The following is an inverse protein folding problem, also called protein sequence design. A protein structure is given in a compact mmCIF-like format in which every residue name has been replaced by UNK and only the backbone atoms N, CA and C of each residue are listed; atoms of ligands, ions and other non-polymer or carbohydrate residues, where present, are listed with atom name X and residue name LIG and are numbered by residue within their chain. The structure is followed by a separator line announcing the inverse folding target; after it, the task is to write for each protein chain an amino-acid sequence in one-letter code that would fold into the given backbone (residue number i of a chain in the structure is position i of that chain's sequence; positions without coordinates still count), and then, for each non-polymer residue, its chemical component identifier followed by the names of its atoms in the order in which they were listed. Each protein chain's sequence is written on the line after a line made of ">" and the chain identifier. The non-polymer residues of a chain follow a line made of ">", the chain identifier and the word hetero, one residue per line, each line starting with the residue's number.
data_IF_373829796696
#
_entry.id   IF_373829796696
#
_cell.length_a   1.000
_cell.length_b   1.000
_cell.length_c   1.000
_cell.angle_alpha   90.00
_cell.angle_beta   90.00
_cell.angle_gamma   90.00
#
_symmetry.space_group_name_H-M   'P 1'
#
loop_
_entity.id
_entity.type
_entity.pdbx_description
1 polymer ?
#
# COMPACT_ATOMS: atom_id res chain seq x y z
N UNK A 1 -38.19 39.34 -28.55
CA UNK A 1 -36.75 40.20 -27.79
C UNK A 1 -36.33 39.14 -26.93
N UNK A 2 -35.72 37.72 -27.41
CA UNK A 2 -35.57 36.96 -26.16
C UNK A 2 -34.10 37.25 -25.62
N UNK A 3 -33.75 37.34 -24.24
CA UNK A 3 -32.94 37.07 -23.41
C UNK A 3 -32.46 35.66 -23.10
N UNK A 4 -31.37 35.50 -23.32
CA UNK A 4 -30.72 34.21 -23.64
C UNK A 4 -29.43 34.32 -21.81
N UNK A 5 -29.80 34.19 -20.59
CA UNK A 5 -29.01 34.09 -19.55
C UNK A 5 -28.19 32.66 -19.04
N UNK A 6 -27.23 32.64 -19.97
CA UNK A 6 -26.15 31.77 -19.90
C UNK A 6 -24.86 32.44 -19.17
N UNK A 7 -24.71 31.88 -17.64
CA UNK A 7 -24.04 32.28 -16.81
C UNK A 7 -23.95 31.44 -15.50
N UNK A 8 -23.04 30.63 -15.21
CA UNK A 8 -23.19 29.67 -13.99
C UNK A 8 -21.57 28.38 -14.74
N UNK A 9 -20.84 28.75 -15.15
CA UNK A 9 -19.88 27.76 -14.78
C UNK A 9 -18.97 28.52 -15.32
N UNK A 10 -18.81 28.34 -14.13
CA UNK A 10 -16.92 28.72 -13.99
C UNK A 10 -16.46 29.15 -12.02
N UNK A 11 -17.40 28.42 -11.58
CA UNK A 11 -16.44 28.41 -9.79
C UNK A 11 -15.51 26.96 -9.92
N UNK A 12 -14.47 27.53 -9.85
CA UNK A 12 -12.95 26.97 -9.97
C UNK A 12 -13.20 26.13 -9.56
N UNK A 13 -12.60 24.91 -10.10
CA UNK A 13 -11.70 23.46 -9.87
C UNK A 13 -10.69 23.55 -8.84
N UNK A 14 -10.49 24.19 -8.28
CA UNK A 14 -8.91 24.58 -7.65
C UNK A 14 -9.18 24.21 -6.19
N UNK A 15 -10.03 23.83 -5.54
CA UNK A 15 -10.32 23.78 -3.85
C UNK A 15 -9.84 22.20 -3.55
N UNK A 16 -9.19 21.38 -4.16
CA UNK A 16 -8.49 20.02 -3.81
C UNK A 16 -7.05 19.46 -3.80
N UNK A 17 -6.43 20.56 -3.99
CA UNK A 17 -5.06 20.70 -4.14
C UNK A 17 -4.55 21.25 -2.69
N UNK A 18 -5.40 20.43 -1.12
CA UNK A 18 -4.44 20.37 0.06
C UNK A 18 -3.68 19.36 -0.26
N UNK A 19 -1.85 19.42 -0.09
CA UNK A 19 -1.24 19.04 -0.19
C UNK A 19 -1.53 17.31 0.83
N UNK A 20 -2.10 16.14 -0.60
CA UNK A 20 -2.03 15.40 0.13
C UNK A 20 -0.90 14.39 -0.11
N UNK A 21 -0.18 14.06 1.44
CA UNK A 21 1.12 13.64 1.56
C UNK A 21 1.42 12.29 0.81
N UNK A 22 1.68 12.30 -0.28
CA UNK A 22 1.90 11.36 -1.09
C UNK A 22 3.56 10.65 -0.72
N UNK A 23 3.60 9.55 -0.53
CA UNK A 23 4.48 8.69 -0.45
C UNK A 23 5.05 8.49 -1.30
N UNK A 24 6.58 9.12 -1.44
CA UNK A 24 7.67 9.04 -3.10
C UNK A 24 7.64 7.76 -3.30
N UNK A 25 7.00 6.39 -2.95
CA UNK A 25 7.56 5.11 -3.34
C UNK A 25 6.43 4.13 -3.14
N UNK A 26 6.27 3.10 -3.79
CA UNK A 26 5.16 1.81 -3.75
C UNK A 26 3.97 2.14 -4.41
N UNK A 27 3.93 2.81 -5.31
CA UNK A 27 2.30 2.92 -6.28
C UNK A 27 2.42 1.55 -6.57
N UNK A 28 1.24 1.23 -6.99
CA UNK A 28 1.14 0.07 -8.24
C UNK A 28 0.01 0.18 -9.14
N UNK A 29 0.46 0.10 -10.76
CA UNK A 29 -0.23 -0.03 -11.55
C UNK A 29 -0.92 -1.17 -12.27
N UNK A 30 -1.94 -1.16 -12.59
CA UNK A 30 -2.74 -2.43 -12.79
C UNK A 30 -4.44 -2.26 -13.44
N UNK A 31 -4.47 -3.22 -14.43
CA UNK A 31 -5.94 -2.66 -14.99
C UNK A 31 -6.91 -3.50 -14.61
N UNK A 32 -7.82 -2.40 -14.45
CA UNK A 32 -9.50 -2.76 -13.81
C UNK A 32 -10.25 -2.40 -14.51
N UNK A 33 -10.69 -3.85 -14.87
CA UNK A 33 -12.01 -3.45 -15.98
C UNK A 33 -11.41 -3.07 -17.61
N UNK A 34 -10.96 -2.68 -17.43
CA UNK A 34 -9.74 -2.54 -18.98
C UNK A 34 -8.94 -1.24 -18.62
N UNK A 35 -9.05 -0.48 -17.63
CA UNK A 35 -8.52 0.65 -17.31
C UNK A 35 -7.51 1.12 -16.60
N UNK A 36 -6.51 0.87 -17.22
CA UNK A 36 -5.00 0.90 -16.48
C UNK A 36 -5.18 2.10 -15.19
N UNK A 37 -5.19 1.23 -13.94
CA UNK A 37 -5.11 2.39 -12.58
C UNK A 37 -3.99 2.35 -11.77
N UNK A 38 -3.72 3.17 -11.25
CA UNK A 38 -2.71 3.30 -10.18
C UNK A 38 -2.77 3.40 -8.74
N UNK A 39 -2.81 2.83 -8.19
CA UNK A 39 -2.83 2.70 -6.45
C UNK A 39 -1.80 3.50 -6.37
N UNK A 40 -1.89 5.22 -5.35
CA UNK A 40 -0.84 5.57 -4.87
C UNK A 40 -0.89 5.34 -3.12
N UNK A 41 0.10 5.20 -2.72
CA UNK A 41 0.16 5.52 -1.19
C UNK A 41 0.12 7.01 -0.64
N UNK A 42 -0.75 7.24 0.19
CA UNK A 42 -1.04 8.29 0.99
C UNK A 42 -0.91 8.18 2.39
N UNK A 43 -1.07 9.29 2.92
CA UNK A 43 -1.23 9.38 4.54
C UNK A 43 -2.62 8.72 5.06
N UNK A 44 -3.56 9.25 3.89
CA UNK A 44 -4.88 9.18 4.54
C UNK A 44 -5.74 7.86 3.81
N UNK A 45 -4.31 7.13 2.65
CA UNK A 45 -4.89 5.56 2.57
C UNK A 45 -4.61 5.02 3.96
N UNK A 46 -3.20 5.11 4.48
CA UNK A 46 -2.69 4.56 5.47
C UNK A 46 -3.71 4.69 6.67
N UNK A 47 -4.07 5.85 7.51
CA UNK A 47 -4.60 6.14 8.53
C UNK A 47 -6.23 5.37 7.82
N UNK A 48 -7.06 5.39 6.65
CA UNK A 48 -7.82 4.78 6.76
C UNK A 48 -7.92 3.29 6.76
N UNK A 49 -6.96 2.41 6.08
CA UNK A 49 -6.78 1.14 6.27
C UNK A 49 -6.43 0.55 7.54
N UNK A 50 -5.48 1.89 8.51
CA UNK A 50 -5.12 0.96 9.54
C UNK A 50 -6.54 1.30 10.59
N UNK A 51 -7.35 1.93 10.60
CA UNK A 51 -8.41 2.49 11.02
C UNK A 51 -9.50 1.21 11.07
N UNK A 52 -9.22 0.32 9.86
CA UNK A 52 -10.74 -0.78 9.65
C UNK A 52 -10.72 -2.23 10.12
N UNK A 53 -9.20 -2.24 10.75
CA UNK A 53 -8.67 -3.40 11.07
C UNK A 53 -7.31 -3.32 11.77
N UNK A 54 -7.20 -4.31 12.99
CA UNK A 54 -6.09 -3.94 14.00
C UNK A 54 -4.85 -4.15 13.61
N UNK A 55 -4.70 -4.74 12.51
CA UNK A 55 -3.32 -5.47 12.16
C UNK A 55 -3.49 -5.84 10.50
N UNK A 56 -2.32 -5.01 9.64
CA UNK A 56 -2.19 -4.81 8.50
C UNK A 56 -2.38 -6.42 7.90
N UNK A 57 -1.37 -7.18 8.49
CA UNK A 57 -1.80 -8.83 8.56
C UNK A 57 -2.93 -9.02 7.97
N UNK A 58 -4.18 -8.55 8.78
CA UNK A 58 -5.94 -8.65 8.19
C UNK A 58 -6.18 -8.86 7.12
N UNK A 59 -5.72 -7.70 6.52
CA UNK A 59 -5.86 -7.27 4.90
C UNK A 59 -5.72 -7.80 4.23
N UNK A 60 -4.24 -8.44 4.70
CA UNK A 60 -3.15 -9.03 3.34
C UNK A 60 -4.37 -10.65 3.59
N UNK A 61 -4.30 -11.18 4.29
CA UNK A 61 -5.18 -12.52 4.53
C UNK A 61 -6.63 -12.50 4.00
N UNK A 62 -7.44 -11.42 4.28
CA UNK A 62 -8.78 -11.00 3.79
C UNK A 62 -8.41 -11.06 1.92
N UNK A 63 -7.58 -9.99 1.73
CA UNK A 63 -7.48 -10.11 0.03
C UNK A 63 -6.61 -11.70 -0.57
N UNK A 64 -6.08 -12.67 0.29
CA UNK A 64 -5.49 -13.91 -0.23
C UNK A 64 -6.75 -14.25 -0.50
N UNK A 65 -7.84 -14.61 0.65
CA UNK A 65 -8.76 -15.11 0.00
C UNK A 65 -9.96 -14.24 -1.00
N UNK A 66 -9.64 -13.53 -1.50
CA UNK A 66 -10.27 -12.45 -2.51
C UNK A 66 -11.86 -11.91 -1.61
N UNK A 67 -11.43 -11.62 -0.22
CA UNK A 67 -12.86 -10.86 0.38
C UNK A 67 -12.72 -9.11 -0.76
N UNK A 68 -14.16 -9.41 -1.69
CA UNK A 68 -14.18 -8.27 -2.31
C UNK A 68 -14.54 -6.60 -1.01
N UNK A 69 -15.13 -6.90 -0.13
CA UNK A 69 -15.15 -5.74 0.34
C UNK A 69 -13.57 -5.10 0.61
N UNK A 70 -12.91 -5.95 0.98
CA UNK A 70 -11.37 -5.48 1.70
C UNK A 70 -10.65 -4.83 0.25
N UNK A 71 -11.21 -5.86 -0.76
CA UNK A 71 -10.29 -5.05 -2.48
C UNK A 71 -11.08 -4.13 -2.75
N UNK A 72 -12.36 -3.59 -2.31
CA UNK A 72 -12.78 -2.20 -2.50
C UNK A 72 -12.80 -1.21 -1.73
N UNK A 73 -12.23 -1.75 -0.44
CA UNK A 73 -11.60 -0.72 -0.01
C UNK A 73 -10.36 -0.24 0.21
N UNK A 74 -9.52 -1.01 -0.24
CA UNK A 74 -7.93 -0.53 -0.77
C UNK A 74 -8.27 -0.13 -1.81
N UNK A 75 -8.90 -0.45 -2.75
CA UNK A 75 -9.10 0.33 -4.18
C UNK A 75 -9.17 1.97 -3.81
N UNK A 76 -10.81 1.61 -3.26
CA UNK A 76 -11.33 3.23 -2.97
C UNK A 76 -10.06 3.94 -2.17
N UNK A 77 -9.10 3.53 -0.95
CA UNK A 77 -8.17 3.94 -0.27
C UNK A 77 -7.03 4.62 -1.36
N UNK A 78 -6.50 3.77 -2.23
CA UNK A 78 -5.47 4.26 -3.31
C UNK A 78 -5.48 4.24 -4.18
N UNK A 79 -7.20 5.16 -4.67
CA UNK A 79 -7.46 5.84 -5.74
C UNK A 79 -7.78 7.20 -5.53
N UNK A 80 -7.94 7.33 -4.11
CA UNK A 80 -8.48 8.39 -3.49
C UNK A 80 -9.93 8.95 -4.00
N UNK A 81 -11.02 7.80 -3.87
CA UNK A 81 -12.01 7.84 -4.00
C UNK A 81 -13.09 8.34 -2.74
N UNK A 82 -14.16 8.75 -3.36
CA UNK A 82 -15.11 9.18 -2.37
C UNK A 82 -16.27 7.77 -2.07
N UNK A 83 -17.38 8.13 -1.25
CA UNK A 83 -17.78 6.94 -1.00
C UNK A 83 -18.98 6.93 -2.36
N UNK A 84 -19.34 8.12 -3.14
CA UNK A 84 -20.35 8.23 -4.47
C UNK A 84 -19.67 7.09 -5.27
N UNK A 85 -18.32 7.42 -6.15
CA UNK A 85 -16.99 6.78 -6.61
C UNK A 85 -17.10 5.28 -6.48
N UNK A 86 -16.57 5.32 -4.90
CA UNK A 86 -16.48 3.61 -4.67
C UNK A 86 -17.86 2.66 -4.86
N UNK A 87 -18.50 3.15 -5.65
CA UNK A 87 -19.86 2.27 -5.77
C UNK A 87 -19.77 1.34 -6.87
N UNK A 88 -19.08 2.22 -8.18
CA UNK A 88 -18.64 1.31 -9.21
C UNK A 88 -17.83 0.02 -9.13
N UNK A 89 -17.03 0.37 -8.11
CA UNK A 89 -15.65 -0.94 -7.85
C UNK A 89 -16.40 -1.92 -7.79
N UNK A 90 -17.52 -2.42 -7.07
CA UNK A 90 -17.71 -3.81 -7.12
C UNK A 90 -18.16 -4.58 -8.55
N UNK A 91 -18.77 -3.28 -9.76
CA UNK A 91 -19.02 -3.97 -10.35
C UNK A 91 -17.48 -4.40 -11.62
N UNK A 92 -16.49 -3.13 -11.39
CA UNK A 92 -15.31 -3.06 -12.03
C UNK A 92 -14.50 -4.20 -11.44
N UNK A 93 -14.26 -4.79 -10.20
CA UNK A 93 -13.59 -5.95 -9.55
C UNK A 93 -14.42 -7.16 -10.24
N UNK A 94 -15.73 -7.09 -10.34
CA UNK A 94 -15.85 -9.02 -10.85
C UNK A 94 -15.71 -8.80 -12.35
N UNK A 95 -15.61 -7.63 -13.23
CA UNK A 95 -15.33 -8.10 -14.81
C UNK A 95 -13.84 -8.03 -14.57
N UNK A 96 -12.96 -8.01 -13.81
CA UNK A 96 -11.41 -7.83 -13.91
C UNK A 96 -11.03 -9.14 -13.10
N UNK A 97 -12.04 -9.83 -12.37
CA UNK A 97 -12.03 -11.29 -11.42
C UNK A 97 -11.32 -11.05 -10.50
N UNK A 98 -12.18 -11.68 -9.13
CA UNK A 98 -11.61 -11.13 -7.77
C UNK A 98 -10.08 -11.48 -7.24
N UNK A 99 -9.36 -12.21 -7.83
CA UNK A 99 -7.79 -12.73 -7.75
C UNK A 99 -7.20 -11.68 -8.12
N UNK A 100 -7.24 -11.50 -9.89
CA UNK A 100 -6.59 -10.78 -10.29
C UNK A 100 -6.49 -9.10 -10.03
N UNK A 101 -7.59 -8.49 -9.33
CA UNK A 101 -7.70 -7.82 -8.29
C UNK A 101 -6.89 -7.58 -7.24
N UNK A 102 -6.81 -9.01 -6.37
CA UNK A 102 -6.52 -9.05 -5.20
C UNK A 102 -5.10 -9.08 -5.24
N UNK A 103 -4.37 -9.57 -6.13
CA UNK A 103 -2.97 -9.42 -6.19
C UNK A 103 -2.14 -7.75 -5.97
N UNK A 104 -2.65 -7.53 -7.37
CA UNK A 104 -2.04 -5.84 -6.95
C UNK A 104 -2.48 -5.10 -5.89
N UNK A 105 -3.92 -5.42 -4.80
CA UNK A 105 -4.29 -4.61 -4.07
C UNK A 105 -3.36 -5.17 -2.66
N UNK A 106 -2.84 -6.50 -2.69
CA UNK A 106 -2.29 -7.12 -1.88
C UNK A 106 -0.62 -6.42 -1.62
N UNK A 107 -0.40 -6.43 -2.65
CA UNK A 107 1.24 -5.44 -3.19
C UNK A 107 0.99 -3.99 -3.01
N UNK A 108 0.11 -3.72 -2.90
CA UNK A 108 -0.13 -2.15 -2.53
C UNK A 108 0.01 -2.13 -1.27
N UNK A 109 -0.94 -2.69 -0.48
CA UNK A 109 -1.37 -2.64 0.83
C UNK A 109 -0.03 -2.94 1.72
N UNK A 110 0.87 -4.10 1.18
CA UNK A 110 2.12 -4.45 1.97
C UNK A 110 2.90 -3.31 1.74
N UNK A 111 3.25 -2.58 0.68
CA UNK A 111 4.50 -1.60 0.33
C UNK A 111 3.61 -0.81 1.01
N UNK A 112 2.64 -0.13 1.40
CA UNK A 112 2.25 1.25 2.15
C UNK A 112 2.41 1.03 3.82
N UNK A 113 2.32 -0.01 4.30
CA UNK A 113 2.52 -0.34 5.50
C UNK A 113 4.33 -0.92 5.48
N UNK A 114 5.15 -1.13 4.47
CA UNK A 114 6.58 -0.99 4.87
C UNK A 114 7.10 -0.22 4.29
N UNK A 115 6.86 1.19 3.63
CA UNK A 115 7.22 2.42 3.67
C UNK A 115 7.85 2.40 2.05
N UNK A 116 7.17 2.28 1.44
CA UNK A 116 7.14 1.81 0.04
C UNK A 116 7.58 0.64 -0.83
N UNK A 117 8.07 -0.49 0.50
CA UNK A 117 9.20 -1.38 -0.33
C UNK A 117 8.74 -2.52 -0.51
N UNK A 118 8.73 -3.20 -1.67
CA UNK A 118 7.90 -4.11 -2.21
C UNK A 118 8.50 -5.79 -1.01
N UNK A 119 8.13 -6.60 -1.17
CA UNK A 119 8.03 -8.34 -0.21
C UNK A 119 9.74 -8.07 -0.96
N UNK A 120 10.03 -8.47 -2.25
CA UNK A 120 11.22 -8.98 -2.39
C UNK A 120 12.62 -7.98 -1.43
N UNK A 121 12.02 -6.25 -1.70
CA UNK A 121 13.24 -5.38 -1.13
C UNK A 121 13.68 -5.89 0.22
N UNK A 122 12.24 -5.86 1.11
CA UNK A 122 12.17 -6.08 3.07
C UNK A 122 13.09 -7.78 2.92
N UNK A 123 12.76 -8.90 1.70
CA UNK A 123 13.00 -9.95 2.20
C UNK A 123 14.73 -10.17 2.21
N UNK A 124 15.31 -9.15 1.17
CA UNK A 124 16.82 -8.82 0.70
C UNK A 124 17.31 -8.04 1.74
N UNK A 125 16.55 -7.21 2.23
CA UNK A 125 17.17 -6.74 3.65
C UNK A 125 17.29 -7.09 5.02
N UNK A 126 16.26 -8.34 5.11
CA UNK A 126 16.68 -9.09 6.36
C UNK A 126 17.57 -10.03 6.04
N UNK A 127 18.04 -11.03 5.13
CA UNK A 127 18.85 -11.89 4.75
C UNK A 127 19.87 -10.85 4.82
N UNK A 128 21.00 -9.90 4.34
CA UNK A 128 21.38 -8.63 4.31
C UNK A 128 21.82 -8.55 6.02
N UNK A 129 20.88 -8.30 6.98
CA UNK A 129 20.75 -8.19 7.93
C UNK A 129 21.68 -9.56 8.74
N UNK A 130 20.94 -10.34 8.52
CA UNK A 130 20.89 -11.84 8.90
C UNK A 130 22.45 -12.56 8.43
N UNK A 131 23.11 -12.03 7.78
CA UNK A 131 24.22 -12.16 7.16
C UNK A 131 25.42 -11.78 7.91
N UNK A 132 25.27 -10.03 8.40
CA UNK A 132 26.11 -9.34 8.63
C UNK A 132 25.96 -9.63 10.18
N UNK A 133 24.96 -10.04 10.79
CA UNK A 133 25.18 -10.62 12.41
C UNK A 133 25.44 -12.00 12.15
N UNK A 134 25.66 -13.00 11.25
CA UNK A 134 26.22 -14.11 11.55
C UNK A 134 28.10 -13.99 11.49
N UNK A 135 28.65 -12.61 10.69
CA UNK A 135 29.39 -12.31 10.37
C UNK A 135 30.31 -11.97 11.62
N UNK A 136 29.26 -11.00 12.32
CA UNK A 136 29.94 -10.35 13.85
C UNK A 136 30.00 -10.84 14.97
N UNK A 137 29.20 -11.99 14.60
CA UNK A 137 29.39 -12.93 15.95
C UNK A 137 30.20 -14.29 15.76
N UNK A 138 30.60 -14.53 14.69
CA UNK A 138 31.89 -15.46 14.62
C UNK A 138 33.40 -14.74 14.60
N UNK A 139 33.23 -13.26 14.71
CA UNK A 139 34.54 -12.07 14.69
C UNK A 139 34.79 -12.43 16.93
N UNK A 140 33.80 -12.61 16.96
CA UNK A 140 33.73 -12.68 18.64
C UNK A 140 34.25 -14.01 20.14
N UNK A 141 34.34 -14.49 19.03
CA UNK A 141 34.61 -15.65 19.86
C UNK A 141 35.96 -16.19 20.33
N UNK A 142 37.30 -15.38 19.29
CA UNK A 142 38.70 -15.68 19.70
C UNK A 142 39.60 -14.78 20.93
N UNK A 143 38.69 -14.77 21.70
CA UNK A 143 39.84 -13.41 22.79
C UNK A 143 39.53 -13.63 23.93
N UNK A 144 39.04 -15.34 24.54
CA UNK A 144 38.81 -15.63 25.83
C UNK A 144 39.40 -16.67 26.42
N UNK A 145 41.01 -17.12 26.10
CA UNK A 145 41.45 -18.33 26.74
C UNK A 145 43.00 -18.70 26.63
N UNK A 146 43.00 -17.28 27.85
CA UNK A 146 44.89 -17.29 28.20
C UNK A 146 44.48 -16.68 30.08
N UNK A 147 43.99 -17.84 31.12
CA UNK A 147 44.25 -17.51 32.39
C UNK A 147 44.90 -18.45 32.59
N UNK A 148 45.81 -17.90 33.00
CA UNK A 148 47.14 -19.45 33.73
C UNK A 148 46.53 -19.67 34.59
N UNK A 149 46.90 -20.60 35.41
CA UNK A 149 46.64 -21.14 37.18
C UNK A 149 47.62 -20.30 37.79
N UNK A 150 47.15 -19.89 38.43
CA UNK A 150 48.02 -19.30 39.92
C UNK A 150 48.06 -20.56 40.81
N UNK A 151 49.58 -20.85 40.89
CA UNK A 151 50.31 -21.76 41.39
C UNK A 151 50.56 -21.05 42.84
#
# INVERSE_FOLDING_TARGET
>A
MAGASAGHHRFQKESAAMAETVLTKGSVTFDLAGESVTLVPTVKAFNLLSSTVDSYSVHLQRLAVGHVDTIKTVLRAGLGLNDAQAKELSGKIMLTGVFAASNPCSDYVYRLFNAGKSMEEVQAEQQAKAAAKAEAEEAGDAEDEENPPHA
#
